data_IF_262417112969
#
_entry.id   IF_262417112969
#
_cell.length_a   1.000
_cell.length_b   1.000
_cell.length_c   1.000
_cell.angle_alpha   90.00
_cell.angle_beta   90.00
_cell.angle_gamma   90.00
#
_symmetry.space_group_name_H-M   'P 1'
#
loop_
_entity.id
_entity.type
_entity.pdbx_description
1 polymer ?
#
# COMPACT_ATOMS: atom_id res chain seq x y z
N UNK A 1 -11.85 -4.97 -30.63
CA UNK A 1 -10.91 -3.99 -30.64
C UNK A 1 -10.12 -3.18 -30.39
N UNK A 2 -8.78 -3.02 -30.74
CA UNK A 2 -7.66 -2.75 -30.55
C UNK A 2 -7.78 -1.24 -30.04
N UNK A 3 -7.64 -1.04 -29.06
CA UNK A 3 -7.82 0.05 -27.64
C UNK A 3 -6.02 0.71 -27.88
N UNK A 4 -5.71 1.58 -28.45
CA UNK A 4 -4.16 2.64 -27.71
C UNK A 4 -4.17 3.87 -27.40
N UNK A 5 -3.60 4.12 -25.53
CA UNK A 5 -3.79 5.26 -25.29
C UNK A 5 -2.36 5.48 -24.31
N UNK A 6 -2.20 6.53 -24.47
CA UNK A 6 -0.85 7.02 -23.28
C UNK A 6 -1.50 7.32 -22.01
N UNK A 7 -0.41 7.04 -21.50
CA UNK A 7 -0.74 7.46 -19.92
C UNK A 7 0.29 7.94 -19.02
N UNK A 8 0.11 8.98 -18.55
CA UNK A 8 1.46 9.99 -17.50
C UNK A 8 1.37 9.56 -16.26
N UNK A 9 2.21 8.63 -15.64
CA UNK A 9 2.27 8.59 -14.05
C UNK A 9 3.07 9.44 -13.60
N UNK A 10 2.62 9.73 -12.18
CA UNK A 10 3.35 11.00 -11.52
C UNK A 10 3.68 10.48 -10.00
N UNK A 11 4.53 10.96 -9.14
CA UNK A 11 4.62 10.63 -8.06
C UNK A 11 3.26 10.48 -7.33
N UNK A 12 2.57 10.96 -7.51
CA UNK A 12 0.69 11.39 -6.23
C UNK A 12 0.87 10.22 -6.57
N UNK A 13 0.44 9.85 -7.67
CA UNK A 13 -0.71 8.58 -8.60
C UNK A 13 0.25 7.12 -7.96
N UNK A 14 1.68 7.27 -7.67
CA UNK A 14 2.62 6.61 -7.20
C UNK A 14 2.45 6.34 -5.21
N UNK A 15 1.95 7.91 -5.06
CA UNK A 15 1.92 7.45 -3.12
C UNK A 15 0.44 6.88 -3.25
N UNK A 16 -0.59 7.24 -4.00
CA UNK A 16 -1.96 6.96 -4.03
C UNK A 16 -1.97 5.43 -4.09
N UNK A 17 -1.06 4.91 -5.14
CA UNK A 17 -1.08 3.45 -5.67
C UNK A 17 -0.54 3.08 -3.89
N UNK A 18 0.27 3.37 -3.34
CA UNK A 18 1.07 2.76 -2.06
C UNK A 18 0.06 2.91 -1.51
N UNK A 19 -0.48 3.96 -0.70
CA UNK A 19 -1.80 4.11 0.01
C UNK A 19 -2.45 3.29 -0.10
N UNK A 20 -3.05 2.94 -1.19
CA UNK A 20 -3.99 2.17 -1.41
C UNK A 20 -3.73 0.70 -1.41
N UNK A 21 -2.65 0.13 -1.71
CA UNK A 21 -1.57 -1.29 -1.52
C UNK A 21 -1.77 -1.48 0.07
N UNK A 22 -1.56 -0.57 0.84
CA UNK A 22 -0.83 -0.73 2.18
C UNK A 22 -2.49 -0.63 2.86
N UNK A 23 -3.59 -0.06 2.70
CA UNK A 23 -4.84 -0.26 3.02
C UNK A 23 -5.34 -1.75 2.64
N UNK A 24 -4.89 -2.21 1.26
CA UNK A 24 -5.09 -4.03 1.41
C UNK A 24 -4.32 -4.49 2.00
N UNK A 25 -3.27 -4.42 2.15
CA UNK A 25 -2.48 -5.58 2.77
C UNK A 25 -2.71 -5.27 4.47
N UNK A 26 -3.35 -3.90 5.36
CA UNK A 26 -3.22 -4.20 5.99
C UNK A 26 -5.00 -4.98 6.84
N UNK A 27 -5.83 -5.00 5.98
CA UNK A 27 -6.93 -5.76 5.47
C UNK A 27 -7.24 -7.24 5.63
N UNK A 28 -5.70 -7.88 4.57
CA UNK A 28 -5.40 -9.15 4.41
C UNK A 28 -4.65 -9.48 5.91
N UNK A 29 -4.05 -8.34 6.23
CA UNK A 29 -3.38 -8.98 7.18
C UNK A 29 -4.35 -9.28 8.57
N UNK A 30 -5.26 -8.35 8.83
CA UNK A 30 -6.44 -9.00 10.12
C UNK A 30 -7.25 -9.85 9.59
N UNK A 31 -6.86 -10.26 8.52
CA UNK A 31 -7.37 -11.33 7.99
C UNK A 31 -7.37 -12.54 8.47
N UNK A 32 -5.74 -12.68 8.43
CA UNK A 32 -4.94 -13.70 8.43
C UNK A 32 -4.07 -13.82 9.72
N UNK A 33 -4.36 -13.00 10.83
CA UNK A 33 -3.62 -13.12 11.74
C UNK A 33 -4.76 -13.59 12.84
N UNK A 34 -4.13 -14.94 13.40
CA UNK A 34 -4.60 -15.12 14.20
C UNK A 34 -4.77 -14.33 15.54
N UNK A 35 -6.05 -14.39 16.07
CA UNK A 35 -6.35 -13.24 16.57
C UNK A 35 -5.79 -13.45 18.36
N UNK A 36 -5.46 -14.75 18.59
CA UNK A 36 -5.47 -15.80 19.92
C UNK A 36 -3.91 -14.78 20.12
N UNK A 37 -2.84 -15.52 19.10
CA UNK A 37 -1.04 -15.33 19.38
C UNK A 37 -1.27 -13.61 19.23
N UNK A 38 -1.94 -13.17 18.69
CA UNK A 38 -1.24 -11.27 18.91
C UNK A 38 -1.88 -10.70 20.13
N UNK A 39 -2.99 -11.66 20.51
CA UNK A 39 -2.99 -11.07 22.00
C UNK A 39 -2.29 -11.54 23.28
N UNK A 40 -1.28 -12.55 23.04
CA UNK A 40 -1.01 -13.52 23.87
C UNK A 40 0.68 -12.59 23.69
N UNK A 41 0.86 -12.28 22.42
CA UNK A 41 2.69 -11.05 22.51
C UNK A 41 2.29 -10.08 23.40
N UNK A 42 0.88 -9.06 22.81
CA UNK A 42 0.20 -8.01 23.23
C UNK A 42 -0.07 -7.81 24.66
N UNK A 43 -0.47 -9.37 25.58
CA UNK A 43 -0.37 -9.55 26.68
C UNK A 43 1.37 -9.48 27.61
N UNK A 44 1.94 -9.90 27.02
CA UNK A 44 3.09 -10.21 27.03
C UNK A 44 4.08 -8.95 27.40
N UNK A 45 3.71 -8.12 26.56
CA UNK A 45 4.63 -6.48 26.29
C UNK A 45 4.20 -6.37 27.43
N UNK A 46 2.54 -5.76 27.61
CA UNK A 46 2.14 -5.43 28.54
C UNK A 46 2.73 -5.90 29.94
N UNK A 47 2.63 -7.30 30.22
CA UNK A 47 3.41 -7.84 31.36
C UNK A 47 4.58 -7.44 31.59
N UNK A 48 5.43 -7.60 30.47
CA UNK A 48 6.73 -7.23 30.96
C UNK A 48 6.53 -5.57 30.60
N UNK A 49 5.89 -4.74 30.65
CA UNK A 49 5.62 -3.40 30.78
C UNK A 49 5.69 -3.12 32.45
N UNK A 50 4.39 -4.13 32.89
CA UNK A 50 4.17 -3.95 34.10
C UNK A 50 4.98 -4.16 35.40
N UNK A 51 5.86 -5.48 34.80
CA UNK A 51 6.60 -5.74 35.53
C UNK A 51 7.92 -5.02 36.25
N UNK A 52 8.41 -4.34 34.71
CA UNK A 52 9.56 -3.58 34.68
C UNK A 52 8.78 -1.74 35.77
N UNK A 53 7.45 -1.55 35.67
CA UNK A 53 6.80 -0.58 35.98
C UNK A 53 6.81 -0.95 37.50
N UNK A 54 6.54 -2.17 38.17
CA UNK A 54 6.36 -2.38 39.54
C UNK A 54 7.68 -2.77 40.09
N UNK A 55 8.82 -3.45 39.62
CA UNK A 55 10.26 -3.55 40.03
C UNK A 55 10.78 -1.55 40.57
N UNK A 56 10.37 -0.98 39.41
CA UNK A 56 11.06 0.49 39.61
C UNK A 56 10.25 1.26 40.41
N UNK A 57 8.81 0.78 40.83
CA UNK A 57 7.94 1.52 42.66
C UNK A 57 8.64 0.79 42.84
N UNK A 58 8.97 -0.73 43.69
CA UNK A 58 9.15 -1.26 44.56
C UNK A 58 11.07 -0.64 44.48
N UNK A 59 11.92 -0.39 43.58
CA UNK A 59 12.58 -0.09 44.29
C UNK A 59 13.07 1.73 44.43
N UNK A 60 11.98 2.01 44.32
CA UNK A 60 11.84 3.67 44.83
C UNK A 60 10.63 4.03 45.31
N UNK A 61 10.05 3.20 46.20
CA UNK A 61 8.76 3.08 46.99
C UNK A 61 8.26 4.12 47.67
N UNK A 62 9.56 4.72 48.30
CA UNK A 62 8.97 5.63 49.19
C UNK A 62 8.86 7.43 48.67
N UNK A 63 9.46 7.38 47.32
CA UNK A 63 9.87 8.82 46.93
C UNK A 63 8.81 8.97 45.42
N UNK A 64 8.30 7.77 44.44
CA UNK A 64 7.48 8.24 43.62
C UNK A 64 6.34 8.77 43.47
N UNK A 65 6.34 10.13 43.22
CA UNK A 65 5.67 11.56 42.99
C UNK A 65 4.69 10.80 41.93
N UNK A 66 3.53 10.78 42.23
CA UNK A 66 2.47 10.50 40.55
C UNK A 66 2.76 10.85 39.71
N UNK A 67 2.57 12.47 39.87
CA UNK A 67 2.86 13.34 38.47
C UNK A 67 3.94 12.65 37.64
N UNK A 68 4.56 12.64 38.60
CA UNK A 68 6.48 12.13 37.96
C UNK A 68 6.30 10.98 36.64
N UNK A 69 5.35 10.33 37.57
CA UNK A 69 5.19 8.92 37.08
C UNK A 69 4.14 9.06 35.43
N UNK A 70 3.29 10.01 36.18
CA UNK A 70 2.82 9.67 34.60
C UNK A 70 3.12 10.62 33.63
N UNK A 71 4.28 11.71 34.19
CA UNK A 71 5.00 12.41 32.88
C UNK A 71 5.77 11.69 32.52
N UNK A 72 6.46 10.60 33.15
CA UNK A 72 7.45 9.59 32.44
C UNK A 72 6.53 8.57 31.26
N UNK A 73 5.47 7.90 31.60
CA UNK A 73 4.65 7.29 31.06
C UNK A 73 3.87 8.01 29.46
N UNK A 74 3.43 9.11 29.77
CA UNK A 74 2.91 10.16 28.84
C UNK A 74 4.98 10.39 27.22
N UNK A 75 5.88 10.64 28.32
CA UNK A 75 6.95 10.79 27.66
C UNK A 75 7.07 9.42 26.42
N UNK A 76 7.40 8.40 27.56
CA UNK A 76 7.64 7.00 26.74
C UNK A 76 6.81 7.01 25.48
N UNK A 77 5.08 7.15 25.81
CA UNK A 77 4.32 6.89 24.90
C UNK A 77 4.49 7.95 23.72
N UNK A 78 5.15 9.40 23.58
CA UNK A 78 5.39 10.19 22.61
C UNK A 78 6.32 9.60 21.86
N UNK A 79 7.30 9.05 22.49
CA UNK A 79 8.68 8.63 21.93
C UNK A 79 8.17 7.65 21.35
N UNK A 80 7.64 6.63 21.38
CA UNK A 80 7.45 4.91 20.51
C UNK A 80 6.14 5.25 19.70
N UNK A 81 5.44 6.34 19.74
CA UNK A 81 4.66 6.91 18.66
C UNK A 81 4.73 7.78 17.88
N UNK A 82 5.95 8.42 18.11
CA UNK A 82 6.83 9.15 17.17
C UNK A 82 7.70 8.09 16.29
N UNK A 83 8.03 7.39 16.91
CA UNK A 83 9.31 6.39 16.17
C UNK A 83 8.73 5.32 15.58
N UNK A 84 7.26 5.23 15.77
CA UNK A 84 6.39 4.31 14.67
C UNK A 84 6.54 5.23 13.26
N UNK A 85 5.67 6.45 13.73
CA UNK A 85 5.26 7.33 12.64
C UNK A 85 6.60 7.83 11.52
N UNK A 86 7.93 7.72 12.55
CA UNK A 86 9.05 8.30 11.38
C UNK A 86 9.41 7.04 10.59
N UNK A 87 9.36 5.56 11.70
CA UNK A 87 9.59 4.92 10.62
C UNK A 87 9.18 3.94 9.04
N UNK A 88 7.39 4.39 9.39
CA UNK A 88 6.79 3.79 8.31
C UNK A 88 7.14 5.23 7.53
N UNK A 89 7.45 6.68 7.82
CA UNK A 89 7.61 7.74 6.69
C UNK A 89 9.07 7.35 6.58
N UNK A 90 9.83 6.65 6.86
CA UNK A 90 11.16 6.55 6.04
C UNK A 90 10.95 5.40 4.87
N UNK A 91 9.86 4.91 5.43
CA UNK A 91 9.76 3.18 4.33
C UNK A 91 9.11 3.59 3.73
N UNK A 92 8.06 4.64 3.20
CA UNK A 92 7.32 5.28 2.06
C UNK A 92 8.39 5.69 1.22
N UNK A 93 9.06 6.84 1.94
CA UNK A 93 10.22 7.48 1.28
C UNK A 93 10.65 6.45 0.28
N UNK A 94 11.38 5.44 1.41
CA UNK A 94 12.66 4.67 0.55
C UNK A 94 11.77 3.82 -0.64
N UNK A 95 10.38 3.67 -0.54
CA UNK A 95 9.48 2.97 -1.70
C UNK A 95 9.35 4.01 -2.88
N UNK A 96 9.47 5.04 -2.86
CA UNK A 96 9.87 5.86 -3.67
C UNK A 96 10.33 6.05 -4.94
N UNK A 97 9.52 5.45 -6.43
CA UNK A 97 10.71 5.40 -7.50
C UNK A 97 11.54 6.70 -7.96
N UNK A 98 12.77 6.12 -8.39
CA UNK A 98 13.76 7.25 -8.91
C UNK A 98 12.66 8.28 -9.73
N UNK A 99 13.03 9.19 -10.23
CA UNK A 99 12.57 10.44 -10.77
C UNK A 99 12.65 9.67 -12.51
N UNK A 100 13.88 8.94 -12.42
CA UNK A 100 14.55 8.58 -14.04
C UNK A 100 14.72 7.03 -13.94
N UNK A 101 13.60 6.74 -13.06
CA UNK A 101 12.89 5.01 -13.29
C UNK A 101 12.19 4.78 -14.14
N UNK A 102 12.17 3.52 -14.38
CA UNK A 102 11.45 3.12 -15.62
C UNK A 102 9.32 3.07 -15.06
N UNK A 103 8.88 3.49 -13.79
CA UNK A 103 7.52 3.59 -13.44
C UNK A 103 7.12 5.00 -13.38
N UNK A 104 7.56 5.79 -13.77
CA UNK A 104 7.22 7.31 -13.81
C UNK A 104 7.55 7.74 -15.00
N UNK A 105 6.11 8.35 -15.39
CA UNK A 105 6.87 9.34 -16.64
C UNK A 105 5.65 8.40 -17.85
N UNK A 106 5.91 8.50 -18.73
CA UNK A 106 4.93 8.28 -20.37
C UNK A 106 5.24 6.90 -20.30
N UNK A 107 3.45 6.47 -20.26
CA UNK A 107 3.84 5.04 -20.96
C UNK A 107 2.72 4.47 -21.83
N UNK A 108 2.87 3.82 -22.67
CA UNK A 108 1.89 3.34 -23.98
C UNK A 108 1.20 2.12 -24.17
N UNK A 109 -0.30 2.12 -23.46
CA UNK A 109 -1.12 0.68 -23.47
C UNK A 109 -2.09 0.62 -24.66
N UNK A 110 -1.34 -0.82 -25.31
CA UNK A 110 -2.16 -1.15 -26.28
C UNK A 110 -2.83 -2.94 -25.81
N UNK A 111 -4.22 -2.59 -25.67
CA UNK A 111 -5.12 -3.65 -25.52
C UNK A 111 -5.12 -4.35 -26.95
N UNK A 112 -4.45 -5.60 -26.90
CA UNK A 112 -4.62 -6.81 -27.78
C UNK A 112 -5.38 -7.96 -27.39
N UNK A 113 -5.83 -8.80 -28.45
CA UNK A 113 -6.57 -9.87 -28.33
C UNK A 113 -5.70 -10.95 -26.88
N UNK A 114 -4.65 -11.63 -26.99
CA UNK A 114 -3.71 -12.28 -26.83
C UNK A 114 -2.84 -11.52 -25.08
N UNK A 115 -3.08 -10.59 -24.90
CA UNK A 115 -2.25 -10.24 -24.01
C UNK A 115 -2.55 -8.32 -23.89
N UNK A 116 -2.13 -7.59 -22.76
CA UNK A 116 -1.58 -6.16 -22.42
C UNK A 116 -0.73 -5.79 -22.86
N UNK A 117 0.19 -5.01 -23.55
CA UNK A 117 1.20 -4.42 -24.42
C UNK A 117 1.32 -2.98 -23.90
N UNK A 118 2.71 -2.94 -23.02
CA UNK A 118 2.83 -1.67 -22.10
C UNK A 118 4.50 -1.40 -22.95
N UNK A 119 4.64 0.10 -23.57
CA UNK A 119 5.63 0.43 -23.46
C UNK A 119 6.20 2.17 -23.38
N UNK A 120 7.56 2.17 -22.48
CA UNK A 120 7.93 3.35 -22.01
C UNK A 120 9.30 3.41 -22.95
N UNK A 121 9.91 4.61 -22.59
CA UNK A 121 11.42 4.92 -22.67
C UNK A 121 12.77 3.80 -22.34
N UNK A 122 12.42 3.19 -21.54
CA UNK A 122 12.83 2.45 -20.55
C UNK A 122 12.99 0.41 -20.83
N UNK A 123 11.79 0.52 -21.75
CA UNK A 123 11.46 -0.86 -22.49
C UNK A 123 10.10 -0.99 -22.34
N UNK A 124 9.73 -2.31 -23.00
CA UNK A 124 8.47 -3.10 -23.20
C UNK A 124 8.20 -4.35 -22.63
N UNK A 125 6.67 -4.31 -22.04
CA UNK A 125 6.39 -5.18 -21.45
C UNK A 125 4.82 -5.75 -22.05
N UNK A 126 4.86 -7.66 -22.09
CA UNK A 126 3.65 -7.95 -22.17
C UNK A 126 3.06 -8.48 -21.05
N UNK A 127 1.84 -8.16 -21.18
CA UNK A 127 1.24 -9.27 -20.09
C UNK A 127 0.59 -9.76 -20.33
N UNK A 128 0.15 -11.15 -20.54
CA UNK A 128 -0.98 -11.96 -20.60
C UNK A 128 -2.08 -11.88 -19.52
N UNK A 129 -3.42 -12.02 -20.46
CA UNK A 129 -4.40 -11.80 -19.36
C UNK A 129 -5.02 -12.55 -18.48
N UNK A 130 -4.40 -13.96 -18.33
CA UNK A 130 -4.44 -14.81 -17.03
C UNK A 130 -3.04 -14.36 -16.03
N UNK A 131 -2.15 -13.86 -15.86
CA UNK A 131 -1.50 -12.46 -14.96
C UNK A 131 -2.04 -11.59 -14.61
N UNK A 132 -2.83 -10.81 -14.76
CA UNK A 132 -3.06 -10.16 -14.40
C UNK A 132 -4.57 -10.74 -13.41
N UNK A 133 -4.60 -10.44 -12.46
CA UNK A 133 -5.15 -10.82 -10.63
C UNK A 133 -6.49 -9.85 -10.20
N UNK A 134 -6.79 -8.63 -10.54
CA UNK A 134 -7.31 -7.60 -10.17
C UNK A 134 -7.12 -6.32 -10.99
N UNK A 135 -8.65 -5.82 -11.23
CA UNK A 135 -8.38 -4.50 -11.32
C UNK A 135 -9.48 -3.57 -10.31
N UNK A 136 -8.63 -2.63 -9.83
CA UNK A 136 -9.49 -2.28 -8.61
C UNK A 136 -9.57 -0.46 -8.97
N UNK A 137 -10.57 0.28 -8.87
CA UNK A 137 -10.99 1.21 -9.64
C UNK A 137 -11.40 2.18 -8.14
N UNK A 138 -10.75 3.39 -8.19
CA UNK A 138 -10.95 4.50 -7.61
C UNK A 138 -11.56 5.38 -8.08
N UNK A 139 -12.01 6.76 -7.61
CA UNK A 139 -12.29 7.43 -8.38
C UNK A 139 -11.80 8.55 -9.15
N UNK A 140 -10.22 8.25 -9.14
CA UNK A 140 -9.24 8.95 -9.65
C UNK A 140 -7.90 8.09 -10.40
N UNK A 141 -8.33 6.78 -10.27
CA UNK A 141 -7.14 5.68 -10.85
C UNK A 141 -8.20 4.63 -10.92
N UNK A 142 -7.24 3.95 -12.16
CA UNK A 142 -7.54 2.43 -12.29
C UNK A 142 -6.16 1.53 -11.74
N UNK A 143 -6.32 0.33 -10.92
CA UNK A 143 -5.19 0.04 -10.37
C UNK A 143 -4.63 -1.38 -11.11
N UNK A 144 -4.00 -1.95 -12.07
CA UNK A 144 -4.40 -3.48 -12.62
C UNK A 144 -3.31 -3.95 -11.55
N UNK A 145 -3.95 -4.81 -10.71
CA UNK A 145 -2.53 -5.76 -10.40
C UNK A 145 -2.53 -7.42 -11.22
N UNK A 146 -1.01 -7.30 -10.75
CA UNK A 146 -0.80 -8.76 -11.03
C UNK A 146 0.07 -9.41 -10.08
N UNK A 147 0.11 -8.96 -9.00
CA UNK A 147 0.28 -9.37 -7.94
C UNK A 147 -0.01 -8.94 -6.61
N UNK A 148 -0.29 -9.38 -5.35
CA UNK A 148 -0.78 -8.83 -3.65
C UNK A 148 -0.35 -7.63 -3.91
N UNK A 149 1.19 -6.59 -4.31
CA UNK A 149 1.49 -5.52 -4.13
C UNK A 149 1.97 -5.19 -4.92
N UNK A 150 1.85 -5.40 -6.12
CA UNK A 150 2.87 -5.48 -7.57
C UNK A 150 1.62 -5.21 -8.48
N UNK A 151 1.87 -3.75 -9.38
CA UNK A 151 0.71 -3.70 -10.56
C UNK A 151 1.00 -2.73 -11.27
N UNK A 152 0.24 -2.41 -11.83
CA UNK A 152 0.28 -0.89 -12.65
C UNK A 152 -0.74 0.36 -12.65
N UNK A 153 0.29 1.02 -12.56
CA UNK A 153 -0.96 2.60 -12.33
C UNK A 153 -1.83 3.45 -13.37
N UNK A 154 -2.85 3.50 -13.44
CA UNK A 154 -3.71 4.01 -14.91
C UNK A 154 -4.19 5.21 -14.08
N UNK A 155 -3.89 6.88 -13.84
CA UNK A 155 -5.01 7.77 -13.76
C UNK A 155 -6.08 7.77 -14.55
N UNK A 156 -6.77 8.12 -14.25
CA UNK A 156 -8.05 8.62 -15.06
C UNK A 156 -8.27 9.23 -15.90
N UNK A 157 -7.04 10.45 -15.46
CA UNK A 157 -7.13 11.62 -16.07
C UNK A 157 -6.05 11.70 -17.67
N UNK A 158 -5.84 10.73 -18.05
CA UNK A 158 -4.80 10.61 -18.58
C UNK A 158 -5.72 9.65 -19.90
N UNK A 159 -7.36 9.56 -19.25
CA UNK A 159 -7.68 8.91 -21.13
C UNK A 159 -8.57 9.91 -21.03
N UNK A 160 -8.78 10.07 -22.76
CA UNK A 160 -9.56 11.05 -23.49
C UNK A 160 -10.54 11.52 -23.05
N UNK A 161 -11.62 10.37 -22.85
CA UNK A 161 -13.25 10.49 -22.25
C UNK A 161 -13.17 9.25 -21.61
N UNK A 162 -14.31 9.53 -20.76
CA UNK A 162 -15.12 8.64 -20.10
C UNK A 162 -15.40 7.48 -20.45
N UNK A 163 -15.80 7.49 -21.77
CA UNK A 163 -16.08 6.08 -22.47
C UNK A 163 -14.84 5.29 -22.69
N UNK A 164 -13.80 5.99 -23.28
CA UNK A 164 -12.29 5.27 -22.98
C UNK A 164 -12.34 4.67 -22.01
N UNK A 165 -12.05 4.98 -20.98
CA UNK A 165 -12.56 4.67 -19.47
C UNK A 165 -13.09 3.28 -19.31
N UNK A 166 -14.57 3.29 -19.46
CA UNK A 166 -15.27 2.48 -19.63
C UNK A 166 -14.84 1.01 -20.61
N UNK A 167 -14.51 1.49 -21.73
CA UNK A 167 -14.42 1.06 -22.64
C UNK A 167 -12.73 0.00 -21.88
N UNK A 168 -11.90 0.65 -21.21
CA UNK A 168 -10.98 -0.14 -20.86
C UNK A 168 -11.18 -1.08 -19.73
N UNK A 169 -12.15 -0.62 -18.84
CA UNK A 169 -12.15 -1.43 -17.75
C UNK A 169 -13.28 -2.56 -18.14
N UNK A 170 -14.15 -2.48 -19.46
CA UNK A 170 -14.89 -3.84 -20.21
C UNK A 170 -13.70 -4.85 -20.49
N UNK A 171 -13.27 -4.27 -21.23
CA UNK A 171 -12.36 -4.94 -22.20
C UNK A 171 -11.07 -5.87 -21.28
N UNK A 172 -11.07 -5.35 -20.04
CA UNK A 172 -10.03 -5.92 -18.88
C UNK A 172 -10.72 -6.89 -18.33
N UNK A 173 -11.92 -6.68 -18.02
CA UNK A 173 -13.27 -7.28 -17.42
C UNK A 173 -12.91 -9.29 -17.78
N UNK A 174 -13.63 -8.39 -19.23
CA UNK A 174 -13.70 -9.56 -20.39
C UNK A 174 -12.86 -10.64 -20.46
N UNK A 175 -11.66 -10.18 -20.62
CA UNK A 175 -10.59 -10.85 -20.96
C UNK A 175 -9.65 -11.64 -19.48
N UNK A 176 -10.22 -10.91 -18.43
CA UNK A 176 -9.31 -11.79 -17.23
C UNK A 176 -10.16 -12.82 -16.64
N UNK A 177 -11.49 -12.87 -17.17
CA UNK A 177 -12.24 -14.20 -16.98
C UNK A 177 -13.23 -13.66 -15.32
N UNK A 178 -14.48 -13.76 -15.52
CA UNK A 178 -15.47 -13.44 -14.25
C UNK A 178 -14.81 -14.29 -12.79
N UNK A 179 -13.68 -14.74 -12.55
CA UNK A 179 -13.43 -15.24 -10.88
C UNK A 179 -12.34 -14.60 -10.67
N UNK A 180 -12.96 -13.31 -9.81
CA UNK A 180 -12.04 -12.81 -8.89
C UNK A 180 -11.59 -11.58 -9.45
N UNK A 181 -12.80 -10.24 -9.39
CA UNK A 181 -13.39 -9.37 -8.97
C UNK A 181 -13.84 -8.91 -7.86
#
# INVERSE_FOLDING_TARGET
MQTDFHINVTIDDYRAFLSFVQTRARSAISRGRNPTLSRLLTFFIWMGIGLALSLLVNAFGEQVHLPSAIGAAITVFTIVVSMIYWQMKKIQDQMMPQSDGAVLGSHHYQVREEALHIQSSFGATQLAWQGIKSLEETSTHFFLFIDRSVGFILPKRSFATESQQNNFKSAVIERCGSTKL
#
